data_IF_647735852373
#
_entry.id   IF_647735852373
#
_cell.length_a   1.000
_cell.length_b   1.000
_cell.length_c   1.000
_cell.angle_alpha   90.00
_cell.angle_beta   90.00
_cell.angle_gamma   90.00
#
_symmetry.space_group_name_H-M   'P 1'
#
loop_
_entity.id
_entity.type
_entity.pdbx_description
1 polymer ?
#
# COMPACT_ATOMS: atom_id res chain seq x y z
N UNK A 1 -10.07 -27.66 15.75
CA UNK A 1 -10.90 -26.79 15.70
C UNK A 1 -9.80 -25.53 15.29
N UNK A 2 -8.58 -25.16 16.38
CA UNK A 2 -7.91 -23.88 15.61
C UNK A 2 -6.73 -24.52 14.63
N UNK A 3 -6.52 -25.35 14.12
CA UNK A 3 -5.86 -25.55 12.66
C UNK A 3 -6.80 -25.39 11.70
N UNK A 4 -8.13 -25.44 12.03
CA UNK A 4 -8.96 -25.18 10.39
C UNK A 4 -9.28 -23.59 10.52
N UNK A 5 -9.25 -23.01 11.36
CA UNK A 5 -9.41 -21.36 11.65
C UNK A 5 -8.20 -20.71 11.04
N UNK A 6 -6.46 -21.18 11.49
CA UNK A 6 -5.14 -20.69 10.92
C UNK A 6 -5.40 -20.84 9.55
N UNK A 7 -5.74 -22.29 9.15
CA UNK A 7 -5.81 -22.50 7.30
C UNK A 7 -6.30 -21.53 6.50
N UNK A 8 -8.29 -20.98 7.23
CA UNK A 8 -8.56 -20.24 6.83
C UNK A 8 -8.40 -18.66 6.50
N UNK A 9 -7.69 -18.48 7.46
CA UNK A 9 -6.87 -17.10 7.91
C UNK A 9 -5.72 -17.26 7.07
N UNK A 10 -4.99 -18.10 6.42
CA UNK A 10 -3.54 -17.96 5.34
C UNK A 10 -4.28 -18.12 4.20
N UNK A 11 -4.99 -18.71 3.97
CA UNK A 11 -6.33 -19.06 2.88
C UNK A 11 -6.89 -17.67 2.35
N UNK A 12 -7.24 -16.70 3.58
CA UNK A 12 -7.82 -15.47 3.20
C UNK A 12 -6.58 -14.44 2.76
N UNK A 13 -5.56 -14.41 3.66
CA UNK A 13 -4.16 -13.92 3.42
C UNK A 13 -3.94 -13.75 2.13
N UNK A 14 -3.46 -14.95 1.74
CA UNK A 14 -2.84 -15.47 0.15
C UNK A 14 -3.39 -15.00 -0.97
N UNK A 15 -5.06 -15.05 -0.80
CA UNK A 15 -6.02 -14.52 -2.05
C UNK A 15 -5.89 -12.97 -1.75
N UNK A 16 -6.20 -12.03 -0.67
CA UNK A 16 -5.28 -10.91 -0.54
C UNK A 16 -4.81 -10.31 -1.42
N UNK A 17 -3.37 -10.75 -1.01
CA UNK A 17 -1.55 -10.69 -1.12
C UNK A 17 -1.31 -10.64 -3.02
N UNK A 18 -2.29 -11.82 -3.34
CA UNK A 18 -2.23 -12.49 -4.41
C UNK A 18 -2.91 -11.17 -5.53
N UNK A 19 -4.23 -10.67 -4.85
CA UNK A 19 -5.13 -9.82 -5.57
C UNK A 19 -4.42 -8.09 -5.49
N UNK A 20 -3.60 -7.68 -4.86
CA UNK A 20 -2.76 -6.50 -4.32
C UNK A 20 -1.49 -6.85 -5.25
N UNK A 21 -0.77 -8.41 -5.53
CA UNK A 21 0.21 -8.31 -6.42
C UNK A 21 -0.31 -8.33 -7.86
N UNK A 22 -1.33 -8.49 -7.76
CA UNK A 22 -2.41 -8.63 -9.61
C UNK A 22 -2.89 -7.01 -9.66
N UNK A 23 -3.03 -6.20 -8.97
CA UNK A 23 -3.53 -4.97 -9.12
C UNK A 23 -2.69 -3.90 -9.53
N UNK A 24 -3.44 -3.10 -10.15
CA UNK A 24 -2.68 -1.83 -10.75
C UNK A 24 -2.82 -0.74 -10.22
N UNK A 25 -1.50 0.20 -9.70
CA UNK A 25 -0.97 1.10 -8.96
C UNK A 25 -1.03 2.58 -10.22
N UNK A 26 -1.29 3.43 -9.90
CA UNK A 26 -0.91 4.90 -10.21
C UNK A 26 -0.54 5.84 -9.79
N UNK A 27 -0.03 7.21 -10.11
CA UNK A 27 0.27 8.25 -9.06
C UNK A 27 -0.04 9.44 -10.00
N UNK A 28 -0.06 10.32 -9.38
CA UNK A 28 -0.02 11.87 -10.29
C UNK A 28 0.85 12.47 -10.19
N UNK A 29 0.88 13.16 -11.84
CA UNK A 29 2.14 14.15 -11.98
C UNK A 29 1.68 14.90 -12.78
N UNK A 30 1.39 16.12 -12.37
CA UNK A 30 0.96 17.41 -13.26
C UNK A 30 -0.41 16.92 -14.45
N UNK A 31 -0.86 16.86 -13.56
CA UNK A 31 -2.61 16.26 -14.25
C UNK A 31 -2.27 14.73 -15.23
N UNK A 32 -1.43 13.83 -14.92
CA UNK A 32 -1.21 12.72 -15.46
C UNK A 32 -0.55 11.51 -14.60
N UNK A 33 -1.44 10.31 -15.00
CA UNK A 33 -1.23 8.90 -14.59
C UNK A 33 -0.35 8.15 -14.60
N UNK A 34 0.86 7.98 -14.00
CA UNK A 34 2.09 7.26 -14.08
C UNK A 34 1.96 6.02 -13.61
N UNK A 35 2.03 4.61 -13.98
CA UNK A 35 2.27 3.58 -13.15
C UNK A 35 3.15 3.76 -12.30
N UNK A 36 2.76 2.27 -11.53
CA UNK A 36 3.84 1.66 -10.12
C UNK A 36 3.53 0.33 -10.58
N UNK A 37 4.99 0.06 -10.74
CA UNK A 37 4.67 -1.90 -10.48
C UNK A 37 5.82 -2.72 -9.82
N UNK A 38 4.83 -3.56 -8.81
CA UNK A 38 5.63 -4.38 -7.53
C UNK A 38 6.63 -4.84 -8.98
N UNK A 39 7.71 -5.40 -8.14
CA UNK A 39 9.12 -5.78 -8.23
C UNK A 39 9.92 -5.09 -9.11
N UNK A 40 9.49 -3.79 -10.00
CA UNK A 40 9.98 -3.02 -10.51
C UNK A 40 10.71 -1.59 -9.72
N UNK A 41 11.44 -1.21 -10.60
CA UNK A 41 11.67 0.27 -10.19
C UNK A 41 11.41 1.27 -10.39
N UNK A 42 10.52 2.48 -9.95
CA UNK A 42 9.98 3.51 -10.09
C UNK A 42 10.85 4.71 -10.61
N UNK A 43 11.27 5.07 -11.56
CA UNK A 43 12.72 6.22 -12.16
C UNK A 43 11.80 7.03 -11.98
N UNK A 44 10.20 7.37 -12.50
CA UNK A 44 9.45 8.96 -12.45
C UNK A 44 9.43 9.13 -11.26
N UNK A 45 9.20 8.34 -10.08
CA UNK A 45 9.11 8.47 -9.01
C UNK A 45 10.70 9.56 -8.13
N UNK A 46 11.78 8.86 -8.45
CA UNK A 46 12.86 9.13 -8.22
C UNK A 46 13.59 10.44 -8.55
N UNK A 47 12.93 10.44 -9.95
CA UNK A 47 13.37 11.41 -10.96
C UNK A 47 12.88 12.38 -10.67
N UNK A 48 11.36 12.33 -9.60
CA UNK A 48 10.73 14.04 -9.15
C UNK A 48 11.09 13.98 -7.88
N UNK A 49 11.28 13.41 -7.20
CA UNK A 49 11.82 13.49 -5.79
C UNK A 49 13.28 13.41 -5.94
N UNK A 50 14.13 13.76 -6.49
CA UNK A 50 15.70 13.10 -6.51
C UNK A 50 16.50 13.05 -5.44
N UNK A 51 16.12 14.04 -3.81
CA UNK A 51 16.69 14.11 -2.61
C UNK A 51 16.32 13.04 -1.48
N UNK A 52 15.08 12.34 -2.31
CA UNK A 52 14.05 11.01 -1.57
C UNK A 52 15.00 9.87 -1.04
N UNK A 53 14.85 9.49 -0.09
CA UNK A 53 15.73 8.01 -0.12
C UNK A 53 14.42 7.07 0.14
N UNK A 54 13.09 7.45 0.55
CA UNK A 54 12.29 6.20 0.44
C UNK A 54 10.70 6.98 -0.48
N UNK A 55 10.02 5.86 -0.54
CA UNK A 55 8.52 6.32 -0.97
C UNK A 55 8.01 4.91 -0.29
N UNK A 56 6.62 5.52 -0.28
CA UNK A 56 5.55 4.98 0.27
C UNK A 56 4.44 5.20 -0.51
N UNK A 57 3.02 4.03 -0.84
CA UNK A 57 1.83 4.26 -1.11
C UNK A 57 0.96 3.84 -0.06
N UNK A 58 -0.01 4.17 0.50
CA UNK A 58 -1.17 3.69 1.48
C UNK A 58 -2.61 5.02 1.33
N UNK A 59 -3.61 3.76 1.94
CA UNK A 59 -4.99 4.23 1.30
C UNK A 59 -5.58 4.22 3.43
N UNK A 60 -6.55 4.75 3.47
CA UNK A 60 -7.24 4.62 4.56
C UNK A 60 -8.54 4.01 3.94
N UNK A 61 -8.63 3.73 2.60
CA UNK A 61 -10.08 2.93 2.14
C UNK A 61 -9.61 1.43 3.16
N UNK A 62 -11.56 1.24 2.75
CA UNK A 62 -11.64 -0.65 3.67
C UNK A 62 -10.47 -1.05 4.19
N UNK A 63 -10.65 -0.70 5.89
CA UNK A 63 -10.00 -1.81 6.44
C UNK A 63 -10.00 -2.96 6.69
N UNK A 64 -8.38 -2.98 6.40
CA UNK A 64 -8.43 -5.06 6.64
C UNK A 64 -9.33 -5.22 5.04
N UNK A 65 -9.23 -5.07 4.52
CA UNK A 65 -9.73 -5.31 3.27
C UNK A 65 -11.51 -5.72 3.35
N UNK A 66 -12.27 -4.81 4.12
CA UNK A 66 -13.11 -5.36 4.30
C UNK A 66 -14.06 -3.91 3.97
N UNK A 67 -14.99 -4.34 2.64
CA UNK A 67 -15.67 -3.09 2.29
C UNK A 67 -17.08 -2.78 3.41
N UNK A 68 -16.51 -1.21 3.58
CA UNK A 68 -17.60 -0.27 4.08
C UNK A 68 -18.33 0.54 3.12
N UNK A 69 -19.11 1.42 3.45
CA UNK A 69 -19.63 2.49 2.80
C UNK A 69 -18.89 3.78 2.38
N UNK A 70 -18.81 4.13 1.31
CA UNK A 70 -18.23 5.18 0.64
C UNK A 70 -18.06 6.38 0.91
N UNK A 71 -19.15 6.88 1.87
CA UNK A 71 -19.25 8.33 3.06
C UNK A 71 -17.80 7.63 4.11
N UNK A 72 -17.68 6.59 4.77
CA UNK A 72 -17.17 6.61 6.09
C UNK A 72 -15.32 5.88 5.06
N UNK A 73 -15.89 5.73 4.00
CA UNK A 73 -14.08 5.86 3.56
C UNK A 73 -13.77 7.17 3.00
N UNK A 74 -14.24 7.80 2.60
CA UNK A 74 -13.96 9.25 2.22
C UNK A 74 -13.86 10.11 3.48
N UNK A 75 -14.22 10.10 4.41
CA UNK A 75 -14.13 10.78 6.00
C UNK A 75 -12.73 10.20 6.59
N UNK A 76 -12.39 9.05 6.34
CA UNK A 76 -10.58 7.98 6.75
C UNK A 76 -10.28 8.72 5.24
N UNK A 77 -9.86 8.90 4.76
CA UNK A 77 -9.13 9.64 3.29
C UNK A 77 -8.98 10.86 3.69
N UNK A 78 -9.82 11.62 4.34
CA UNK A 78 -9.87 13.48 4.89
C UNK A 78 -9.13 13.38 5.68
N UNK A 79 -9.36 12.21 6.81
CA UNK A 79 -8.30 11.93 8.05
C UNK A 79 -6.65 11.94 7.93
N UNK A 80 -6.66 10.55 7.28
CA UNK A 80 -5.43 10.23 6.28
C UNK A 80 -4.62 12.13 5.37
N UNK A 81 -4.97 12.78 4.39
CA UNK A 81 -4.38 13.88 4.49
C UNK A 81 -4.59 14.46 5.02
N UNK A 82 -4.87 14.48 6.32
CA UNK A 82 -4.79 15.73 7.40
C UNK A 82 -3.32 15.58 8.04
N UNK A 83 -3.14 14.10 8.56
CA UNK A 83 -2.26 13.33 9.37
C UNK A 83 -0.79 14.04 8.03
N UNK A 84 -1.12 13.57 7.04
CA UNK A 84 -0.14 13.80 6.07
C UNK A 84 0.27 15.35 5.73
N UNK A 85 -0.98 16.12 5.41
CA UNK A 85 -0.24 17.95 6.00
C UNK A 85 0.33 18.04 7.25
N UNK A 86 -0.23 17.56 8.43
CA UNK A 86 0.45 17.79 9.60
C UNK A 86 2.25 16.92 9.64
N UNK A 87 2.41 16.13 9.38
CA UNK A 87 3.66 15.22 8.86
C UNK A 87 4.62 16.04 8.07
N UNK A 88 4.17 17.25 7.54
CA UNK A 88 5.37 18.13 6.57
C UNK A 88 5.80 17.26 5.57
N UNK A 89 5.72 15.88 5.30
CA UNK A 89 5.89 15.05 4.40
C UNK A 89 5.13 15.21 2.83
N UNK A 90 5.75 15.79 1.40
CA UNK A 90 5.15 15.85 0.55
C UNK A 90 4.79 14.73 0.16
N UNK A 91 3.37 14.84 -0.28
CA UNK A 91 2.44 13.31 -0.49
C UNK A 91 1.61 14.10 -2.38
N UNK A 92 1.42 12.82 -2.72
CA UNK A 92 0.42 12.63 -4.19
C UNK A 92 -0.71 12.18 -4.16
N UNK A 93 -1.68 12.60 -5.07
CA UNK A 93 -2.64 11.56 -5.27
C UNK A 93 -2.02 10.40 -5.70
N UNK A 94 -2.88 9.23 -5.62
CA UNK A 94 -2.12 7.68 -6.18
C UNK A 94 -3.75 7.44 -5.88
N UNK A 95 -4.06 6.36 -6.74
CA UNK A 95 -5.16 4.90 -6.49
C UNK A 95 -4.34 3.47 -6.85
N UNK A 96 -4.99 2.45 -6.61
CA UNK A 96 -5.03 1.16 -6.67
C UNK A 96 -6.28 1.20 -7.27
N UNK A 97 -6.24 0.04 -8.16
CA UNK A 97 -7.45 -0.49 -8.94
C UNK A 97 -7.48 -2.16 -9.13
N UNK A 98 -8.19 -3.04 -9.15
CA UNK A 98 -8.49 -4.00 -10.28
C UNK A 98 -8.04 -4.09 -11.78
N UNK A 99 -6.98 -4.53 -12.23
CA UNK A 99 -7.05 -4.95 -13.93
C UNK A 99 -8.39 -4.99 -14.66
N UNK A 100 -9.54 -5.73 -14.22
CA UNK A 100 -10.28 -5.56 -14.70
C UNK A 100 -11.27 -4.08 -14.49
N UNK A 101 -10.95 -3.52 -13.15
CA UNK A 101 -11.78 -2.28 -12.93
C UNK A 101 -12.85 -2.54 -12.00
N UNK A 102 -12.87 -3.44 -11.19
CA UNK A 102 -14.21 -3.82 -10.87
C UNK A 102 -14.15 -3.14 -9.14
N UNK A 103 -12.82 -2.60 -9.07
CA UNK A 103 -12.78 -2.13 -8.09
C UNK A 103 -11.66 -1.02 -7.95
N UNK A 104 -11.48 0.18 -7.16
CA UNK A 104 -10.96 1.69 -7.24
C UNK A 104 -10.84 2.48 -6.53
N UNK A 105 -9.55 2.41 -5.36
CA UNK A 105 -8.98 2.92 -4.37
C UNK A 105 -8.43 3.81 -4.65
N UNK A 106 -8.81 5.22 -3.59
CA UNK A 106 -7.74 6.22 -3.42
C UNK A 106 -6.76 5.93 -2.51
N UNK A 107 -5.60 6.39 -2.99
CA UNK A 107 -4.18 6.03 -1.75
C UNK A 107 -3.32 7.67 -2.18
N UNK A 108 -2.12 7.47 -1.44
CA UNK A 108 -1.53 8.58 -1.22
C UNK A 108 0.19 7.99 -1.68
N UNK A 109 0.57 8.80 -2.81
CA UNK A 109 1.99 8.78 -2.47
C UNK A 109 2.62 9.37 -1.49
N UNK A 110 3.70 8.55 -0.35
CA UNK A 110 4.30 9.60 0.60
C UNK A 110 5.54 9.92 0.05
N UNK A 111 6.36 10.53 0.29
CA UNK A 111 7.47 10.55 -0.28
C UNK A 111 8.50 11.07 1.19
N UNK A 112 9.14 10.25 1.34
CA UNK A 112 10.63 10.28 2.25
C UNK A 112 10.19 10.26 3.61
N UNK A 113 8.89 9.73 4.26
CA UNK A 113 8.55 9.18 5.60
C UNK A 113 9.09 8.10 5.99
N UNK A 114 10.27 8.11 6.99
CA UNK A 114 10.18 7.22 7.94
C UNK A 114 9.59 5.84 7.74
N UNK A 115 10.25 4.81 7.93
CA UNK A 115 9.58 3.60 7.70
C UNK A 115 8.41 3.17 8.93
N UNK A 116 9.08 3.59 10.30
CA UNK A 116 8.38 3.23 11.55
C UNK A 116 7.08 4.66 11.33
N UNK A 117 7.29 5.32 11.42
CA UNK A 117 6.18 6.66 10.76
C UNK A 117 5.08 6.02 9.89
N UNK A 118 5.60 5.64 8.82
CA UNK A 118 4.93 4.88 7.55
C UNK A 118 3.79 3.84 8.00
N UNK A 119 4.57 2.96 9.12
CA UNK A 119 4.00 2.11 9.43
C UNK A 119 2.73 2.30 10.65
N UNK A 120 3.21 3.43 11.31
CA UNK A 120 1.93 3.63 12.35
C UNK A 120 0.97 4.47 11.74
N UNK A 121 0.99 4.98 10.35
CA UNK A 121 -0.12 5.32 9.91
C UNK A 121 -0.91 4.16 9.17
N UNK A 122 -0.08 3.46 8.21
CA UNK A 122 -0.92 2.49 7.82
C UNK A 122 -1.67 1.21 8.99
N UNK A 123 -0.97 1.25 9.98
CA UNK A 123 -2.03 0.57 11.34
C UNK A 123 -3.41 1.52 11.63
N UNK A 124 -3.01 2.50 11.63
CA UNK A 124 -3.82 3.87 12.55
C UNK A 124 -5.12 3.53 11.13
N UNK A 125 -4.65 3.33 9.90
CA UNK A 125 -5.48 3.36 9.39
C UNK A 125 -6.53 1.85 8.65
N UNK A 126 -5.80 0.85 9.36
CA UNK A 126 -6.03 -0.43 8.95
C UNK A 126 -5.81 -1.18 7.43
N UNK A 127 -4.68 -0.71 7.30
CA UNK A 127 -3.92 -0.93 6.02
C UNK A 127 -3.40 -2.59 6.06
N UNK A 128 -3.65 -3.20 5.40
CA UNK A 128 -3.01 -4.75 5.02
C UNK A 128 -1.98 -4.71 4.73
N UNK A 129 -1.63 -4.06 3.96
CA UNK A 129 -0.87 -3.83 2.75
C UNK A 129 -0.84 -2.70 2.67
N UNK A 130 0.59 -1.97 2.28
CA UNK A 130 0.76 -0.82 1.81
C UNK A 130 1.94 -0.50 0.57
N UNK A 131 2.53 -0.31 -0.35
CA UNK A 131 4.06 -0.09 -1.21
C UNK A 131 4.88 0.71 -0.34
N UNK A 132 5.98 0.04 -0.88
CA UNK A 132 7.01 0.78 0.34
C UNK A 132 8.36 0.26 -0.23
N UNK A 133 9.12 1.05 -0.90
CA UNK A 133 10.53 0.71 -1.14
C UNK A 133 11.67 2.48 -1.11
N UNK A 134 12.67 2.07 -1.05
CA UNK A 134 14.18 2.70 -1.38
C UNK A 134 13.74 3.42 -2.60
N UNK A 135 14.69 4.54 -2.62
CA UNK A 135 14.49 4.91 -3.82
C UNK A 135 15.13 4.51 -5.09
N UNK A 136 16.31 3.81 -4.67
CA UNK A 136 16.87 3.21 -6.14
C UNK A 136 16.75 1.32 -6.14
N UNK A 137 15.68 1.43 -5.50
CA UNK A 137 15.36 0.04 -5.68
C UNK A 137 13.86 -0.54 -6.30
N UNK A 138 13.30 -1.95 -6.51
CA UNK A 138 12.27 -2.21 -6.85
C UNK A 138 11.05 -1.69 -5.55
N UNK A 139 9.61 -1.47 -5.84
CA UNK A 139 9.16 -1.20 -5.47
C UNK A 139 8.18 -2.50 -4.61
N UNK A 140 8.10 -2.73 -3.70
CA UNK A 140 8.13 -3.63 -2.68
C UNK A 140 6.52 -3.83 -2.16
N UNK A 141 6.05 -5.12 -1.45
CA UNK A 141 4.39 -4.84 -0.99
C UNK A 141 5.01 -5.38 0.46
N UNK A 142 4.46 -4.76 1.18
CA UNK A 142 4.42 -4.68 2.48
C UNK A 142 3.14 -4.74 3.11
N UNK A 143 3.13 -6.29 3.95
CA UNK A 143 2.24 -6.61 4.57
C UNK A 143 2.30 -6.66 6.46
N UNK A 144 1.16 -6.44 6.86
CA UNK A 144 0.87 -6.29 8.16
C UNK A 144 0.07 -8.16 8.49
N UNK A 145 1.05 -8.63 8.65
CA UNK A 145 0.26 -10.34 8.23
C UNK A 145 1.58 -11.40 8.52
N UNK A 146 1.02 -12.57 9.37
CA UNK A 146 2.19 -13.36 8.96
C UNK A 146 2.04 -14.04 7.03
N UNK A 147 3.53 -14.55 7.03
CA UNK A 147 3.55 -15.00 5.62
C UNK A 147 3.01 -16.61 5.31
N UNK A 148 1.56 -16.87 4.55
CA UNK A 148 1.45 -17.79 3.83
C UNK A 148 2.47 -18.44 3.75
N UNK A 149 2.59 -20.08 3.57
CA UNK A 149 3.35 -20.89 3.29
C UNK A 149 3.98 -20.65 1.71
N UNK A 150 2.94 -20.46 1.32
CA UNK A 150 3.00 -20.56 -0.48
C UNK A 150 3.81 -19.08 -0.78
N UNK A 151 3.98 -17.57 0.36
CA UNK A 151 4.36 -16.69 -0.59
C UNK A 151 5.38 -16.32 0.94
N UNK A 152 6.22 -16.96 1.74
CA UNK A 152 6.78 -16.56 2.49
C UNK A 152 8.19 -16.39 1.85
N UNK A 153 8.49 -16.85 0.52
CA UNK A 153 9.98 -16.57 0.17
C UNK A 153 9.24 -15.74 -1.41
N UNK A 154 8.02 -15.12 -1.05
CA UNK A 154 8.36 -14.24 -2.58
C UNK A 154 8.95 -12.63 -2.38
N UNK A 155 9.91 -12.57 -3.75
CA UNK A 155 10.72 -11.94 -3.55
C UNK A 155 10.19 -9.95 -3.25
N UNK A 156 8.78 -9.98 -3.80
CA UNK A 156 8.65 -8.42 -3.76
C UNK A 156 7.92 -8.55 -2.56
N UNK A 157 7.52 -8.95 -1.54
CA UNK A 157 6.70 -8.87 -0.49
C UNK A 157 7.35 -8.62 0.77
N UNK A 158 7.30 -7.85 2.32
CA UNK A 158 7.66 -7.70 3.37
C UNK A 158 6.96 -8.30 4.48
N UNK A 159 6.74 -8.90 4.82
CA UNK A 159 6.24 -9.38 5.98
C UNK A 159 6.24 -8.69 7.57
N UNK A 160 5.77 -8.25 7.89
CA UNK A 160 5.87 -7.66 9.00
C UNK A 160 5.57 -8.47 10.44
N UNK A 161 5.10 -9.24 10.30
CA UNK A 161 4.62 -10.25 11.59
C UNK A 161 5.18 -11.79 11.35
N UNK A 162 6.51 -12.02 12.04
CA UNK A 162 6.98 -13.47 11.95
C UNK A 162 6.88 -14.03 13.10
#
# INVERSE_FOLDING_TARGET
>A
MQSTILCASEARTAELVSAYLAAEYRWEVDGNWLNLHIGETAPDVAGRFADAAQFGLLSAWDPWSMQRPEAVNRDADQALQRDLLVSGRIFRPAFSSAVNRSWREPSWLVVDMPVAEFDALSRRYGQLATLCWSAREPVRLRIDALAPFALEDHPACDWLRG
#
